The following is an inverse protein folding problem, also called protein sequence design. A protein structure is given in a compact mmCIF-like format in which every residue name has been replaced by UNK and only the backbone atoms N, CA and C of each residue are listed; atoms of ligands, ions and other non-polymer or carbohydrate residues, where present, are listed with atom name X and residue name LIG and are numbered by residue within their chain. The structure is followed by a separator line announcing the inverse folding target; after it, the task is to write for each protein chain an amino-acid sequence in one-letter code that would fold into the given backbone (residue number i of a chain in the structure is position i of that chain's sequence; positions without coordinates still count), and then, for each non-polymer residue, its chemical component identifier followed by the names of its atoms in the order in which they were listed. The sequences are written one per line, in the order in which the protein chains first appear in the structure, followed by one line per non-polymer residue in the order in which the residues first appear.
data_IF_294450524020
#
_entry.id   IF_294450524020
#
_cell.length_a   1.000
_cell.length_b   1.000
_cell.length_c   1.000
_cell.angle_alpha   90.00
_cell.angle_beta   90.00
_cell.angle_gamma   90.00
#
_symmetry.space_group_name_H-M   'P 1'
#
loop_
_entity.id
_entity.type
_entity.pdbx_description
1 polymer ?
#
# COMPACT_ATOMS: atom_id res chain seq x y z
N UNK A 1 32.80 -15.27 -12.85
CA UNK A 1 31.84 -16.28 -13.71
C UNK A 1 31.57 -17.37 -12.61
N UNK A 2 31.46 -18.10 -11.82
CA UNK A 2 31.16 -19.16 -11.11
C UNK A 2 30.45 -18.92 -10.73
N UNK A 3 29.85 -17.88 -9.66
CA UNK A 3 28.28 -17.41 -8.84
C UNK A 3 27.44 -17.57 -9.63
N UNK A 4 27.24 -17.84 -11.13
CA UNK A 4 25.49 -18.40 -11.54
C UNK A 4 25.39 -19.66 -11.66
N UNK A 5 26.15 -20.43 -11.19
CA UNK A 5 26.06 -22.22 -11.26
C UNK A 5 25.52 -22.81 -10.03
N UNK A 6 25.16 -21.95 -8.88
CA UNK A 6 24.42 -22.71 -7.75
C UNK A 6 23.41 -22.87 -8.64
N UNK A 7 22.84 -24.29 -8.57
CA UNK A 7 21.09 -25.13 -8.88
C UNK A 7 20.33 -25.03 -8.29
N UNK A 8 19.14 -23.69 -8.78
CA UNK A 8 18.56 -23.19 -7.47
C UNK A 8 16.97 -24.25 -7.55
N UNK A 9 17.55 -25.69 -6.99
CA UNK A 9 16.86 -26.73 -6.70
C UNK A 9 16.12 -26.24 -4.64
N UNK A 10 17.19 -25.29 -4.37
CA UNK A 10 17.14 -24.57 -3.22
C UNK A 10 15.93 -23.73 -2.59
N UNK A 11 14.92 -23.55 -3.20
CA UNK A 11 13.78 -22.60 -2.59
C UNK A 11 12.30 -23.37 -2.85
N UNK A 12 12.28 -23.54 -1.42
CA UNK A 12 10.82 -23.67 -1.27
C UNK A 12 9.90 -22.74 -1.65
N UNK A 13 8.63 -23.91 -2.81
CA UNK A 13 7.98 -22.63 -3.44
C UNK A 13 8.06 -22.95 -5.36
N UNK A 14 9.08 -23.28 -5.50
CA UNK A 14 9.35 -23.48 -7.62
C UNK A 14 8.71 -24.66 -7.84
N UNK A 15 7.51 -25.14 -8.31
CA UNK A 15 6.88 -26.41 -8.51
C UNK A 15 7.90 -27.20 -9.94
N UNK A 16 8.87 -26.29 -10.31
CA UNK A 16 9.55 -26.63 -11.89
C UNK A 16 11.44 -25.89 -12.00
N UNK A 17 12.04 -26.78 -12.51
CA UNK A 17 13.45 -26.39 -12.18
C UNK A 17 13.27 -24.51 -13.00
N UNK A 18 13.94 -23.96 -12.69
CA UNK A 18 13.53 -22.07 -13.26
C UNK A 18 14.61 -22.30 -14.92
N UNK A 19 14.26 -22.79 -16.06
CA UNK A 19 15.34 -22.21 -17.25
C UNK A 19 16.40 -21.42 -17.39
N UNK A 20 16.21 -20.65 -16.53
CA UNK A 20 18.23 -20.02 -16.52
C UNK A 20 18.70 -19.66 -14.84
N UNK A 21 19.57 -19.96 -14.74
CA UNK A 21 20.05 -19.47 -13.63
C UNK A 21 19.64 -18.05 -13.25
N UNK A 22 19.22 -18.54 -11.90
CA UNK A 22 18.57 -17.39 -11.02
C UNK A 22 19.64 -16.59 -10.00
N UNK A 23 19.58 -15.55 -10.70
CA UNK A 23 20.60 -14.34 -9.63
C UNK A 23 19.97 -14.80 -7.96
N UNK A 24 20.95 -14.71 -7.16
CA UNK A 24 20.89 -14.98 -5.80
C UNK A 24 19.64 -14.05 -5.33
N UNK A 25 18.49 -13.91 -4.49
CA UNK A 25 17.71 -13.17 -4.53
C UNK A 25 18.36 -11.88 -2.87
N UNK A 26 19.79 -12.35 -2.81
CA UNK A 26 20.53 -11.53 -1.37
C UNK A 26 21.08 -10.51 -2.65
N UNK A 27 20.74 -10.52 -3.67
CA UNK A 27 21.73 -9.26 -4.57
C UNK A 27 20.78 -8.75 -5.30
N UNK A 28 19.58 -8.67 -5.37
CA UNK A 28 18.33 -8.26 -5.68
C UNK A 28 17.91 -6.72 -5.38
N UNK A 29 18.00 -5.66 -6.12
CA UNK A 29 17.54 -4.23 -5.40
C UNK A 29 16.29 -3.92 -5.99
N UNK A 30 15.73 -4.26 -5.33
CA UNK A 30 14.00 -3.46 -6.01
C UNK A 30 13.67 -2.01 -5.64
N UNK A 31 13.27 -1.91 -7.37
CA UNK A 31 13.04 -0.81 -7.70
C UNK A 31 12.36 0.24 -7.03
N UNK A 32 12.38 1.29 -7.24
CA UNK A 32 11.76 3.21 -6.33
C UNK A 32 10.64 3.27 -7.28
N UNK A 33 10.69 2.39 -8.65
CA UNK A 33 9.16 3.28 -9.07
C UNK A 33 8.31 2.25 -8.99
N UNK A 34 8.94 0.86 -8.78
CA UNK A 34 8.05 -0.41 -8.58
C UNK A 34 7.42 0.25 -7.33
N UNK A 35 8.08 -0.28 -6.49
CA UNK A 35 7.51 0.45 -4.39
C UNK A 35 5.96 1.54 -4.67
N UNK A 36 7.07 2.52 -5.08
CA UNK A 36 6.25 3.63 -5.26
C UNK A 36 4.54 3.16 -5.99
N UNK A 37 4.73 3.16 -6.63
CA UNK A 37 3.12 2.42 -7.61
C UNK A 37 2.42 1.43 -6.96
N UNK A 38 3.27 0.50 -6.09
CA UNK A 38 2.22 -0.71 -4.96
C UNK A 38 2.07 0.05 -3.49
N UNK A 39 2.73 1.09 -2.98
CA UNK A 39 2.42 1.86 -2.13
C UNK A 39 0.94 2.78 -2.37
N UNK A 40 1.27 3.44 -3.64
CA UNK A 40 -0.23 4.29 -3.95
C UNK A 40 -1.24 3.41 -4.38
N UNK A 41 -1.23 1.76 -5.08
CA UNK A 41 -2.46 0.66 -4.73
C UNK A 41 -3.25 0.78 -3.57
N UNK A 42 -2.00 0.42 -2.66
CA UNK A 42 -2.61 0.27 -1.21
C UNK A 42 -3.44 1.74 -0.45
N UNK A 43 -2.58 2.76 -0.56
CA UNK A 43 -3.01 3.95 -0.19
C UNK A 43 -4.51 4.45 -0.83
N UNK A 44 -4.53 3.95 -1.87
CA UNK A 44 -6.14 4.18 -2.62
C UNK A 44 -7.11 3.51 -2.14
N UNK A 45 -6.77 1.88 -2.15
CA UNK A 45 -7.52 0.93 -1.27
C UNK A 45 -7.98 1.58 -0.09
N UNK A 46 -6.89 1.46 0.69
CA UNK A 46 -7.80 2.40 2.20
C UNK A 46 -8.49 3.57 2.20
N UNK A 47 -7.98 4.40 1.15
CA UNK A 47 -9.19 5.56 0.82
C UNK A 47 -10.64 5.25 0.92
N UNK A 48 -10.90 4.32 -0.20
CA UNK A 48 -11.79 3.84 -0.45
C UNK A 48 -12.33 2.73 0.47
N UNK A 49 -11.64 1.85 1.14
CA UNK A 49 -12.13 1.09 2.52
C UNK A 49 -12.81 1.80 3.22
N UNK A 50 -11.62 3.64 4.19
CA UNK A 50 -12.58 4.06 4.45
C UNK A 50 -13.88 4.52 4.64
N UNK A 51 -13.93 5.10 3.39
CA UNK A 51 -15.40 5.60 2.93
C UNK A 51 -16.35 4.26 2.89
N UNK A 52 -16.39 2.91 2.50
CA UNK A 52 -17.02 1.83 3.18
C UNK A 52 -17.17 1.65 4.38
N UNK A 53 -16.61 1.70 5.18
CA UNK A 53 -16.59 1.63 6.64
C UNK A 53 -17.74 2.48 7.37
N UNK A 54 -17.42 4.04 6.60
CA UNK A 54 -18.16 5.01 7.20
C UNK A 54 -19.69 5.24 6.96
N UNK A 55 -20.07 3.62 5.56
CA UNK A 55 -21.14 3.42 5.14
C UNK A 55 -21.73 4.92 3.86
N UNK A 56 -20.79 5.67 3.98
CA UNK A 56 -20.75 6.72 2.54
C UNK A 56 -20.23 6.30 1.44
N UNK A 57 -20.01 4.56 1.18
CA UNK A 57 -19.69 4.19 -0.63
C UNK A 57 -20.96 4.05 -0.67
N UNK A 58 -21.93 5.28 -1.94
CA UNK A 58 -22.82 4.91 -2.43
C UNK A 58 -22.80 5.97 -3.75
N UNK A 59 -24.04 5.85 -4.69
CA UNK A 59 -24.19 6.89 -5.72
C UNK A 59 -23.26 8.06 -6.15
N UNK A 60 -23.36 8.88 -4.69
CA UNK A 60 -23.15 10.32 -4.59
C UNK A 60 -21.14 10.06 -4.44
N UNK A 61 -20.92 9.34 -3.53
CA UNK A 61 -19.72 9.39 -2.97
C UNK A 61 -18.29 9.05 -4.63
N UNK A 62 -18.96 7.99 -5.18
CA UNK A 62 -19.10 7.58 -6.45
C UNK A 62 -19.06 8.32 -7.26
N UNK A 63 -19.84 9.06 -8.24
CA UNK A 63 -20.17 10.18 -8.57
C UNK A 63 -19.00 11.06 -8.62
N UNK A 64 -19.02 11.48 -7.31
CA UNK A 64 -17.99 12.35 -6.69
C UNK A 64 -16.09 11.60 -7.58
N UNK A 65 -15.91 10.55 -6.70
CA UNK A 65 -14.67 10.17 -7.75
C UNK A 65 -14.36 10.32 -8.64
N UNK A 66 -15.75 9.71 -9.58
CA UNK A 66 -15.52 9.70 -11.21
C UNK A 66 -15.13 11.06 -11.84
N UNK A 67 -15.88 12.22 -10.99
CA UNK A 67 -15.73 13.78 -11.62
C UNK A 67 -14.24 14.34 -11.44
N UNK A 68 -14.09 13.82 -10.39
CA UNK A 68 -12.36 14.20 -9.67
C UNK A 68 -11.47 12.94 -10.92
N UNK A 69 -11.99 11.83 -10.83
CA UNK A 69 -10.90 11.51 -11.91
C UNK A 69 -10.93 11.87 -13.58
N UNK A 70 -12.03 12.22 -14.03
CA UNK A 70 -12.27 12.88 -15.11
C UNK A 70 -11.48 14.31 -15.36
N UNK A 71 -11.59 15.15 -13.90
CA UNK A 71 -10.99 16.75 -14.16
C UNK A 71 -9.26 16.30 -14.08
N UNK A 72 -8.56 14.69 -13.58
CA UNK A 72 -7.25 14.37 -14.26
C UNK A 72 -7.28 13.84 -15.14
N UNK A 73 -7.82 13.57 -16.31
CA UNK A 73 -7.97 13.43 -17.53
C UNK A 73 -7.70 11.71 -17.60
N UNK A 74 -8.45 10.47 -16.17
CA UNK A 74 -7.98 9.30 -15.84
C UNK A 74 -9.65 8.86 -16.29
N UNK A 75 -9.38 7.51 -17.43
CA UNK A 75 -10.98 7.22 -17.36
C UNK A 75 -10.78 5.94 -15.93
N UNK A 76 -12.24 6.05 -15.47
CA UNK A 76 -12.44 5.49 -14.24
C UNK A 76 -13.80 5.42 -13.78
N UNK A 77 -14.01 4.02 -13.65
CA UNK A 77 -15.14 3.65 -13.47
C UNK A 77 -15.21 2.70 -12.58
N UNK A 78 -17.06 2.53 -12.09
CA UNK A 78 -17.47 1.42 -10.59
C UNK A 78 -18.00 0.93 -11.68
N UNK A 79 -18.10 -0.54 -11.33
CA UNK A 79 -19.34 -1.43 -11.35
C UNK A 79 -19.27 -2.82 -10.61
N UNK A 80 -20.52 -3.18 -10.81
CA UNK A 80 -21.11 -4.17 -9.82
C UNK A 80 -20.59 -5.98 -9.68
N UNK A 81 -20.15 -6.61 -8.83
CA UNK A 81 -19.47 -7.74 -9.10
C UNK A 81 -20.41 -8.86 -9.45
N UNK A 82 -20.99 -9.29 -10.22
CA UNK A 82 -22.13 -10.18 -10.04
C UNK A 82 -22.09 -10.95 -9.71
N UNK A 83 -23.32 -11.22 -8.64
CA UNK A 83 -23.95 -12.29 -7.99
C UNK A 83 -23.67 -11.41 -6.63
N UNK A 84 -22.68 -10.11 -6.40
CA UNK A 84 -22.31 -10.06 -4.83
C UNK A 84 -22.85 -8.89 -4.63
N UNK A 85 -22.97 -7.71 -3.97
CA UNK A 85 -22.85 -6.45 -2.90
C UNK A 85 -21.93 -5.96 -3.42
N UNK A 86 -20.79 -6.41 -3.71
CA UNK A 86 -19.74 -5.75 -3.69
C UNK A 86 -19.47 -5.20 -4.81
N UNK A 87 -18.57 -4.09 -5.01
CA UNK A 87 -18.00 -3.24 -6.22
C UNK A 87 -16.80 -3.15 -6.61
N UNK A 88 -16.73 -3.28 -7.81
CA UNK A 88 -14.84 -2.92 -8.24
C UNK A 88 -15.05 -1.92 -8.92
N UNK A 89 -13.48 -1.94 -9.26
CA UNK A 89 -12.96 -0.51 -10.33
C UNK A 89 -11.97 -0.37 -11.18
N UNK A 90 -12.05 0.63 -11.76
CA UNK A 90 -10.62 0.79 -13.08
C UNK A 90 -9.32 0.71 -12.20
N UNK A 91 -8.26 -0.33 -12.30
CA UNK A 91 -7.08 -0.34 -11.97
C UNK A 91 -6.71 0.88 -12.35
N UNK A 92 -5.64 1.40 -11.52
CA UNK A 92 -4.81 2.88 -12.17
C UNK A 92 -3.74 2.08 -12.69
N UNK A 93 -3.17 2.78 -13.46
CA UNK A 93 -2.02 2.24 -14.38
C UNK A 93 -0.85 3.36 -14.36
N UNK A 94 0.28 3.16 -13.97
CA UNK A 94 1.71 4.02 -13.85
C UNK A 94 1.54 5.37 -14.04
N UNK A 95 1.45 6.04 -14.66
CA UNK A 95 1.18 7.53 -14.53
C UNK A 95 0.15 8.08 -14.23
N UNK A 96 -1.10 7.26 -14.00
CA UNK A 96 -2.63 7.60 -13.63
C UNK A 96 -2.95 7.46 -12.12
N UNK A 97 -1.45 6.78 -11.93
CA UNK A 97 -0.76 6.18 -9.95
C UNK A 97 -0.57 8.13 -9.28
N UNK A 98 0.46 8.46 -10.14
CA UNK A 98 1.14 9.21 -9.82
C UNK A 98 0.18 10.84 -9.90
N UNK A 99 -0.87 10.59 -10.93
CA UNK A 99 -1.66 11.90 -10.94
C UNK A 99 -2.46 11.62 -10.12
N UNK A 100 -3.38 10.53 -9.82
CA UNK A 100 -3.72 10.34 -8.48
C UNK A 100 -3.46 10.97 -6.67
N UNK A 101 -2.21 10.64 -6.88
CA UNK A 101 -1.66 10.73 -5.63
C UNK A 101 -0.93 12.12 -5.52
N UNK A 102 -0.83 12.80 -6.82
CA UNK A 102 -0.36 14.33 -6.55
C UNK A 102 -1.72 14.98 -6.69
N UNK A 103 -2.61 14.93 -7.49
CA UNK A 103 -3.33 15.93 -7.99
C UNK A 103 -5.13 15.77 -7.62
N UNK A 104 -5.47 14.47 -6.60
CA UNK A 104 -6.80 14.11 -6.67
C UNK A 104 -7.56 14.89 -5.15
N UNK A 105 -8.36 15.40 -5.52
CA UNK A 105 -8.88 16.05 -4.40
C UNK A 105 -9.34 15.48 -2.96
N UNK A 106 -8.50 14.98 -2.07
CA UNK A 106 -9.52 14.37 -1.01
C UNK A 106 -10.44 14.73 -0.30
N UNK A 107 -10.22 16.34 -0.06
CA UNK A 107 -11.21 17.23 0.54
C UNK A 107 -12.22 17.38 0.41
N UNK A 108 -13.10 16.79 -1.15
CA UNK A 108 -14.14 16.01 -1.46
C UNK A 108 -14.93 15.02 -1.12
N UNK A 109 -14.39 14.01 -0.22
CA UNK A 109 -14.40 12.86 0.35
C UNK A 109 -14.30 12.60 1.76
N UNK A 110 -13.48 13.81 2.34
CA UNK A 110 -13.04 13.98 3.55
C UNK A 110 -13.04 15.01 4.20
N UNK A 111 -13.21 15.34 5.66
CA UNK A 111 -13.09 16.73 5.90
C UNK A 111 -11.44 17.27 5.68
N UNK A 112 -11.47 17.82 5.75
CA UNK A 112 -10.21 19.12 5.36
C UNK A 112 -8.63 18.69 6.31
N UNK A 113 -9.37 18.37 7.51
CA UNK A 113 -7.90 18.24 8.74
C UNK A 113 -7.87 16.38 8.23
N UNK A 114 -8.56 15.16 7.93
CA UNK A 114 -8.51 13.97 7.28
C UNK A 114 -7.74 13.69 5.76
N UNK A 115 -8.25 15.04 5.29
CA UNK A 115 -7.34 15.14 3.85
C UNK A 115 -6.15 15.60 3.72
N UNK A 116 -5.69 16.34 4.65
CA UNK A 116 -4.53 16.95 4.71
C UNK A 116 -3.48 15.99 5.61
N UNK A 117 -4.03 15.19 6.46
CA UNK A 117 -3.85 14.15 6.68
C UNK A 117 -3.32 13.01 5.79
N UNK A 118 -4.09 12.52 5.59
CA UNK A 118 -3.98 11.76 3.90
C UNK A 118 -2.68 12.10 2.95
N UNK A 119 -3.17 13.08 2.79
CA UNK A 119 -2.53 13.82 1.50
C UNK A 119 -0.69 14.04 1.56
N UNK A 120 -0.41 13.97 3.64
CA UNK A 120 0.42 14.19 3.95
C UNK A 120 2.44 13.97 3.10
N UNK A 121 2.77 14.40 2.28
CA UNK A 121 3.51 14.01 1.42
C UNK A 121 4.61 13.25 1.61
N UNK A 122 5.31 12.19 1.26
CA UNK A 122 6.43 11.71 1.03
C UNK A 122 7.17 12.57 0.11
N UNK A 123 7.62 13.95 0.49
CA UNK A 123 8.73 14.81 -0.16
C UNK A 123 9.88 14.49 -0.43
N UNK A 124 10.60 13.94 -1.76
CA UNK A 124 11.60 13.20 -2.41
C UNK A 124 12.22 14.49 -2.47
N UNK A 125 12.97 14.29 -1.13
CA UNK A 125 14.23 14.90 -0.86
C UNK A 125 15.54 13.43 -0.66
N UNK A 126 16.25 13.17 -1.40
CA UNK A 126 17.20 12.53 -1.01
C UNK A 126 18.00 12.20 -0.68
N UNK A 127 18.38 13.06 0.23
CA UNK A 127 19.17 13.91 1.23
C UNK A 127 18.63 13.14 2.57
N UNK A 128 17.26 13.23 2.95
CA UNK A 128 16.15 13.14 3.95
C UNK A 128 15.36 12.47 3.63
N UNK A 129 15.10 11.32 2.94
CA UNK A 129 14.10 10.67 2.61
C UNK A 129 13.83 9.47 3.16
N UNK A 130 15.27 8.81 4.11
CA UNK A 130 14.80 7.85 4.69
C UNK A 130 13.98 8.37 6.54
N UNK A 131 14.72 10.02 6.84
CA UNK A 131 13.88 10.54 7.88
C UNK A 131 12.46 10.47 7.70
N UNK A 132 12.20 11.11 6.21
CA UNK A 132 10.82 11.70 6.03
C UNK A 132 9.97 10.49 5.92
N UNK A 133 10.88 9.02 5.54
CA UNK A 133 9.69 7.81 5.14
C UNK A 133 9.63 7.46 6.71
N UNK A 134 10.42 7.55 7.85
CA UNK A 134 10.23 7.28 8.92
C UNK A 134 9.16 7.58 9.41
N UNK A 135 9.02 9.38 9.32
CA UNK A 135 8.41 9.92 10.41
C UNK A 135 7.10 9.92 9.32
N UNK A 136 6.99 9.50 7.71
CA UNK A 136 5.54 8.70 6.99
C UNK A 136 5.21 7.75 7.72
N UNK A 137 5.49 7.27 8.44
CA UNK A 137 5.31 5.43 8.69
C UNK A 137 4.97 5.56 10.35
N UNK A 138 5.67 6.65 10.72
CA UNK A 138 4.95 6.79 12.43
C UNK A 138 3.61 7.43 12.48
N UNK A 139 3.53 8.55 11.09
CA UNK A 139 2.22 8.90 11.34
C UNK A 139 0.87 7.86 10.40
N UNK A 140 1.27 7.08 9.21
CA UNK A 140 1.00 6.14 9.27
C UNK A 140 0.41 5.19 10.06
N UNK A 141 1.18 4.93 11.11
CA UNK A 141 0.62 3.85 12.54
C UNK A 141 0.40 4.44 13.87
N UNK A 142 -0.09 6.25 13.45
CA UNK A 142 -0.27 6.84 14.16
C UNK A 142 -2.30 5.93 14.79
N UNK A 143 -2.12 5.94 15.73
CA UNK A 143 -3.49 5.30 16.31
C UNK A 143 -4.26 6.43 17.17
N UNK A 144 -6.01 6.04 16.63
CA UNK A 144 -7.01 7.33 16.96
C UNK A 144 -6.88 7.21 18.71
N UNK A 145 -6.67 8.09 19.00
CA UNK A 145 -7.18 8.46 20.52
C UNK A 145 -7.98 9.03 21.01
N UNK A 146 -9.11 8.37 22.00
CA UNK A 146 -10.30 8.35 22.44
C UNK A 146 -10.20 8.64 24.17
N UNK A 147 -10.79 9.90 23.80
CA UNK A 147 -11.29 10.46 25.46
C UNK A 147 -12.50 9.19 26.18
N UNK A 148 -11.84 8.16 27.24
CA UNK A 148 -13.22 7.25 27.22
C UNK A 148 -14.29 7.79 28.37
N UNK A 149 -14.25 9.18 28.77
CA UNK A 149 -15.58 9.28 29.66
C UNK A 149 -16.43 10.51 28.28
N UNK A 150 -16.28 11.15 27.79
CA UNK A 150 -16.77 11.81 26.34
C UNK A 150 -16.76 11.05 25.09
N UNK A 151 -15.79 10.13 24.81
CA UNK A 151 -16.21 9.31 23.85
C UNK A 151 -15.54 10.20 22.12
N UNK A 152 -14.82 11.60 22.76
CA UNK A 152 -14.53 12.09 21.63
C UNK A 152 -13.30 11.80 21.24
N UNK A 153 -12.76 12.03 20.26
CA UNK A 153 -11.48 11.86 19.54
C UNK A 153 -10.39 12.97 19.46
N UNK A 154 -9.34 12.81 20.38
CA UNK A 154 -8.20 13.60 21.24
C UNK A 154 -7.28 13.63 19.95
N UNK A 155 -6.82 12.80 19.38
CA UNK A 155 -6.05 12.62 18.57
C UNK A 155 -6.80 11.51 17.39
N UNK A 156 -6.29 12.27 15.92
CA UNK A 156 -7.13 11.34 14.61
C UNK A 156 -6.03 10.27 14.29
N UNK A 157 -5.93 8.89 14.24
CA UNK A 157 -4.73 7.99 14.01
C UNK A 157 -5.11 7.89 11.99
N UNK A 158 -3.94 7.65 11.86
CA UNK A 158 -4.21 7.47 10.41
C UNK A 158 -4.95 6.08 9.52
N UNK A 159 -3.95 5.24 9.62
CA UNK A 159 -4.01 3.79 9.30
C UNK A 159 -3.62 2.75 10.24
N UNK A 160 -3.79 1.25 10.08
CA UNK A 160 -3.26 0.17 11.33
C UNK A 160 -1.81 -0.40 10.74
N UNK A 161 -0.82 -1.24 11.84
CA UNK A 161 0.13 -2.21 11.47
C UNK A 161 -0.35 -3.07 10.74
N UNK A 162 -1.83 -4.01 10.51
CA UNK A 162 -2.03 -5.01 9.56
C UNK A 162 -2.28 -4.29 8.23
N UNK A 163 -2.49 -2.93 7.81
CA UNK A 163 -2.36 -2.21 6.76
C UNK A 163 -0.62 -1.74 5.93
N UNK A 164 0.00 -2.24 6.79
CA UNK A 164 1.38 -1.92 6.16
C UNK A 164 1.52 -3.50 5.57
N UNK A 165 2.13 -3.15 3.75
CA UNK A 165 2.43 -4.08 2.97
C UNK A 165 3.99 -3.99 2.91
N UNK A 166 4.39 -5.44 2.64
CA UNK A 166 5.85 -5.65 2.28
C UNK A 166 6.59 -4.35 1.22
N UNK A 167 5.70 -3.85 0.30
CA UNK A 167 5.96 -2.86 -0.24
C UNK A 167 6.53 -1.75 1.06
N UNK A 168 5.46 -1.17 1.93
CA UNK A 168 5.87 0.09 2.96
C UNK A 168 7.12 -0.27 4.07
N UNK A 169 7.32 -1.87 4.78
CA UNK A 169 7.85 -2.25 5.07
C UNK A 169 9.17 -1.91 4.42
N UNK A 170 10.00 -2.13 3.11
CA UNK A 170 10.78 -2.02 2.36
C UNK A 170 11.14 -0.82 1.97
N UNK A 171 10.53 0.17 1.77
CA UNK A 171 10.32 1.71 2.16
C UNK A 171 10.88 2.06 2.83
N UNK A 172 10.69 1.72 4.03
CA UNK A 172 11.36 2.43 5.63
C UNK A 172 12.16 1.55 6.23
N UNK A 173 12.22 0.43 5.90
CA UNK A 173 13.27 -0.45 6.76
C UNK A 173 14.42 -0.62 5.50
N UNK A 174 14.78 -0.99 4.42
CA UNK A 174 15.82 -1.07 3.78
C UNK A 174 16.35 -0.36 3.11
N UNK A 175 17.60 -0.05 3.70
CA UNK A 175 18.67 1.31 2.70
C UNK A 175 18.73 0.89 1.18
N UNK A 176 18.22 0.06 0.82
CA UNK A 176 19.11 -0.04 -0.17
C UNK A 176 18.04 0.10 -1.77
N UNK A 177 17.56 1.27 -1.85
CA UNK A 177 17.45 1.63 -3.37
C UNK A 177 18.63 2.68 -3.83
N UNK A 178 19.15 1.41 -3.90
CA UNK A 178 20.17 1.36 -5.21
C UNK A 178 21.79 1.55 -4.95
N UNK A 179 22.06 1.92 -3.62
CA UNK A 179 23.24 1.69 -2.61
C UNK A 179 23.78 0.50 -1.53
N UNK A 180 24.33 -0.92 -2.26
CA UNK A 180 24.78 -1.78 -1.58
C UNK A 180 25.03 -1.74 -0.34
N UNK A 181 24.44 -2.17 0.99
CA UNK A 181 24.28 -2.38 2.07
C UNK A 181 24.36 -4.39 2.37
N UNK A 182 25.55 -4.57 2.96
CA UNK A 182 25.58 -6.50 3.67
C UNK A 182 24.24 -6.22 4.54
N UNK A 183 23.76 -7.05 4.41
CA UNK A 183 22.56 -7.82 5.43
C UNK A 183 23.14 -9.14 5.88
N UNK A 184 23.64 -9.41 7.06
CA UNK A 184 23.54 -10.57 7.74
C UNK A 184 22.75 -10.70 8.62
N UNK A 185 21.49 -11.77 7.87
CA UNK A 185 20.73 -12.15 9.04
C UNK A 185 19.37 -11.76 8.95
N UNK A 186 18.34 -11.21 7.88
CA UNK A 186 17.48 -10.51 7.62
C UNK A 186 16.77 -11.44 6.26
N UNK A 187 15.55 -11.70 6.21
CA UNK A 187 14.85 -12.03 4.94
C UNK A 187 14.90 -10.80 4.27
N UNK A 188 15.41 -10.72 2.74
CA UNK A 188 15.60 -10.28 1.58
C UNK A 188 14.38 -9.39 1.28
N UNK A 189 14.29 -8.34 1.03
CA UNK A 189 12.87 -6.97 0.92
C UNK A 189 12.36 -8.01 -0.82
N UNK A 190 12.79 -8.56 -1.11
CA UNK A 190 12.28 -9.07 -2.44
C UNK A 190 11.74 -10.40 -1.96
N UNK A 191 12.41 -11.31 -1.17
CA UNK A 191 11.18 -12.50 -0.45
C UNK A 191 10.41 -12.10 0.41
N UNK A 192 10.01 -11.25 0.85
CA UNK A 192 8.71 -10.45 1.09
C UNK A 192 8.05 -10.16 0.60
N UNK A 193 8.32 -8.85 -0.39
CA UNK A 193 7.66 -9.06 -1.69
C UNK A 193 7.22 -10.24 -2.59
N UNK A 194 7.53 -11.16 -2.73
CA UNK A 194 7.88 -12.06 -3.13
C UNK A 194 6.41 -13.11 -2.60
N UNK A 195 6.48 -13.24 -1.50
CA UNK A 195 5.57 -13.91 -0.54
C UNK A 195 4.59 -13.50 -0.54
N UNK A 196 4.57 -12.13 -0.43
CA UNK A 196 3.10 -11.25 -0.60
C UNK A 196 2.53 -11.52 -1.56
N UNK A 197 3.25 -11.02 -2.98
CA UNK A 197 2.50 -11.22 -4.27
C UNK A 197 2.54 -12.88 -4.53
N UNK A 198 2.57 -13.55 -4.37
CA UNK A 198 2.09 -15.09 -3.68
C UNK A 198 0.90 -15.06 -3.75
N UNK A 199 0.93 -14.71 -2.11
CA UNK A 199 -0.33 -14.55 -1.38
C UNK A 199 -1.39 -14.01 -1.62
N UNK A 200 -1.28 -13.11 -2.34
CA UNK A 200 -2.33 -12.34 -3.39
C UNK A 200 -2.66 -13.25 -4.37
N UNK A 201 -1.92 -13.35 -5.38
CA UNK A 201 -2.24 -14.04 -6.56
C UNK A 201 -2.89 -15.82 -5.87
N UNK A 202 -2.66 -16.19 -4.77
CA UNK A 202 -3.39 -16.96 -4.19
C UNK A 202 -4.93 -17.12 -3.86
N UNK A 203 -5.13 -16.15 -3.37
CA UNK A 203 -6.39 -15.18 -2.68
C UNK A 203 -6.94 -14.53 -4.12
N UNK A 204 -6.69 -14.55 -5.20
CA UNK A 204 -7.36 -13.62 -5.89
C UNK A 204 -7.81 -15.13 -6.96
N UNK A 205 -6.97 -16.08 -7.45
CA UNK A 205 -7.40 -17.04 -8.11
C UNK A 205 -8.27 -18.40 -7.41
N UNK A 206 -8.71 -17.97 -5.87
CA UNK A 206 -9.22 -18.75 -5.22
C UNK A 206 -10.51 -18.26 -4.46
N UNK A 207 -10.97 -16.97 -5.24
CA UNK A 207 -12.10 -15.93 -5.03
C UNK A 207 -12.09 -15.52 -3.27
N UNK A 208 -10.76 -15.89 -2.78
CA UNK A 208 -10.69 -16.08 -0.56
C UNK A 208 -10.93 -14.29 -0.70
N UNK A 209 -12.22 -13.71 0.31
CA UNK A 209 -12.06 -12.23 0.25
C UNK A 209 -11.23 -11.99 1.01
N UNK A 210 -10.63 -11.22 1.53
CA UNK A 210 -9.41 -10.03 2.18
C UNK A 210 -10.27 -9.46 3.36
N UNK A 211 -11.15 -10.02 3.98
CA UNK A 211 -11.35 -9.14 5.23
C UNK A 211 -10.59 -8.22 6.11
N UNK A 212 -10.54 -6.78 6.06
CA UNK A 212 -9.10 -6.23 7.21
C UNK A 212 -10.83 -5.74 7.93
N UNK A 213 -10.30 -6.32 9.51
CA UNK A 213 -11.19 -5.73 10.59
C UNK A 213 -11.46 -4.29 10.74
N UNK A 214 -12.24 -3.74 11.15
CA UNK A 214 -12.16 -2.35 11.73
C UNK A 214 -11.17 -2.00 12.76
N UNK A 215 -10.89 -0.46 12.38
CA UNK A 215 -10.04 0.53 13.09
C UNK A 215 -10.30 0.14 14.02
N UNK A 216 -8.69 0.15 15.43
CA UNK A 216 -8.92 -0.14 17.00
C UNK A 216 -8.28 1.38 17.62
N UNK A 217 -9.22 1.41 18.59
CA UNK A 217 -9.31 2.50 19.08
C UNK A 217 -8.51 2.47 20.59
N UNK A 218 -7.91 3.21 20.59
CA UNK A 218 -7.40 3.65 22.22
C UNK A 218 -7.74 4.06 23.15
N UNK A 219 -8.43 3.78 24.30
CA UNK A 219 -8.89 4.57 25.73
C UNK A 219 -7.74 4.78 26.19
N UNK A 220 -7.21 6.09 26.84
CA UNK A 220 -6.46 6.63 27.42
C UNK A 220 -7.00 6.92 29.07
N UNK A 221 -6.70 6.14 29.86
CA UNK A 221 -7.13 6.20 31.29
C UNK A 221 -6.98 7.27 32.29
#
# INVERSE_FOLDING_TARGET
MSILNENPIAYPGHKLPPLFNMISLKNHVPDKLHIMLRITDRLWELVLQEIKNEGLFNDISRNIIIKEMEKLKIRFEFWKIRGTENWDYTSLMGDDKLRVLRNFNLAKLFDPERAALIKREIKTDPQYFRLKAKVWYELFLKKTVIDPETNNILEQGLYRSSDVTPYIHVLVSHKTLKNGGNFQNKTSAICEILEHENRLLFYTQNNVSLSYPKPQNIHIL
#
